data_IF_687662764541
#
_entry.id   IF_687662764541
#
_cell.length_a   1.000
_cell.length_b   1.000
_cell.length_c   1.000
_cell.angle_alpha   90.00
_cell.angle_beta   90.00
_cell.angle_gamma   90.00
#
_symmetry.space_group_name_H-M   'P 1'
#
loop_
_entity.id
_entity.type
_entity.pdbx_description
1 polymer ?
#
# COMPACT_ATOMS: atom_id res chain seq x y z
N UNK A 1 -5.06 -10.81 21.62
CA UNK A 1 -6.23 -11.61 22.05
C UNK A 1 -6.79 -12.27 21.30
N UNK A 2 -7.41 -13.36 21.36
CA UNK A 2 -7.88 -14.20 20.49
C UNK A 2 -9.31 -13.99 19.62
N UNK A 3 -9.32 -13.17 18.71
CA UNK A 3 -10.60 -12.57 18.00
C UNK A 3 -11.82 -13.74 18.20
N UNK A 4 -12.17 -14.74 18.83
CA UNK A 4 -13.21 -15.28 19.03
C UNK A 4 -13.09 -16.68 18.44
N UNK A 5 -12.69 -16.47 17.08
CA UNK A 5 -12.40 -17.69 16.10
C UNK A 5 -11.21 -18.46 15.46
N UNK A 6 -11.09 -19.44 15.36
CA UNK A 6 -10.12 -19.97 14.96
C UNK A 6 -9.59 -19.56 13.32
N UNK A 7 -8.32 -18.91 12.71
CA UNK A 7 -7.87 -18.19 11.78
C UNK A 7 -6.79 -18.75 11.38
N UNK A 8 -6.00 -19.27 10.45
CA UNK A 8 -5.39 -19.67 10.03
C UNK A 8 -3.81 -18.96 10.27
N UNK A 9 -3.91 -17.39 10.51
CA UNK A 9 -3.17 -16.81 10.69
C UNK A 9 -3.72 -16.40 12.62
N UNK A 10 -2.40 -16.20 13.24
CA UNK A 10 -2.55 -15.54 14.54
C UNK A 10 -3.04 -14.26 14.32
N UNK A 11 -4.16 -13.92 15.20
CA UNK A 11 -4.48 -12.42 15.15
C UNK A 11 -3.23 -11.54 15.74
N UNK A 12 -2.70 -11.72 16.39
CA UNK A 12 -1.38 -11.23 17.09
C UNK A 12 -0.44 -11.05 16.36
N UNK A 13 -0.35 -12.00 15.32
CA UNK A 13 0.90 -12.08 14.45
C UNK A 13 0.79 -10.87 13.41
N UNK A 14 -0.37 -11.37 12.82
CA UNK A 14 -1.17 -9.93 12.03
C UNK A 14 -1.12 -8.76 12.52
N UNK A 15 -1.67 -8.48 13.75
CA UNK A 15 -1.41 -7.10 14.40
C UNK A 15 0.29 -6.62 14.80
N UNK A 16 1.00 -7.72 14.67
CA UNK A 16 2.56 -7.00 15.13
C UNK A 16 3.00 -5.97 13.89
N UNK A 17 2.45 -6.73 12.77
CA UNK A 17 2.90 -6.89 11.27
C UNK A 17 1.95 -5.66 10.41
N UNK A 18 1.11 -5.29 11.34
CA UNK A 18 0.26 -4.54 10.61
C UNK A 18 0.72 -3.31 9.86
N UNK A 19 1.78 -2.63 10.63
CA UNK A 19 2.01 -1.22 10.16
C UNK A 19 3.24 -1.27 8.90
N UNK A 20 3.77 -3.00 9.14
CA UNK A 20 4.89 -2.71 7.93
C UNK A 20 3.86 -3.29 6.70
N UNK A 21 2.44 -3.81 7.00
CA UNK A 21 1.63 -4.06 5.56
C UNK A 21 0.90 -2.88 4.83
N UNK A 22 0.37 -1.49 5.94
CA UNK A 22 0.00 -0.10 5.62
C UNK A 22 1.73 0.58 4.97
N UNK A 23 2.44 0.13 5.29
CA UNK A 23 3.71 1.22 4.64
C UNK A 23 4.11 0.45 3.93
N UNK A 24 3.85 -0.63 3.59
CA UNK A 24 4.67 -1.65 1.96
C UNK A 24 5.62 -2.31 2.22
N UNK A 25 6.09 -1.87 3.61
CA UNK A 25 7.23 -2.69 3.43
C UNK A 25 7.08 -4.48 4.10
N UNK A 26 5.95 -5.19 3.84
CA UNK A 26 5.90 -6.77 3.57
C UNK A 26 6.39 -7.13 2.55
N UNK A 27 6.69 -8.33 2.38
CA UNK A 27 6.86 -9.34 1.41
C UNK A 27 5.22 -9.40 0.76
N UNK A 28 5.38 -9.68 -0.67
CA UNK A 28 3.89 -10.12 -1.13
C UNK A 28 3.22 -11.19 -0.50
N UNK A 29 3.82 -12.75 -0.34
CA UNK A 29 2.87 -13.67 0.41
C UNK A 29 2.61 -12.99 1.67
N UNK A 30 3.38 -12.16 2.72
CA UNK A 30 2.42 -11.71 3.88
C UNK A 30 1.72 -10.69 3.71
N UNK A 31 1.78 -9.78 2.84
CA UNK A 31 0.90 -8.85 2.17
C UNK A 31 -0.98 -9.82 1.91
N UNK A 32 -0.84 -11.00 1.17
CA UNK A 32 -1.70 -11.64 1.19
C UNK A 32 -2.31 -12.49 2.20
N UNK A 33 -1.81 -12.90 2.89
CA UNK A 33 -1.80 -12.87 4.34
C UNK A 33 -2.38 -12.27 5.16
N UNK A 34 -2.19 -11.45 5.69
CA UNK A 34 -2.46 -10.09 6.44
C UNK A 34 -3.76 -9.69 5.94
N UNK A 35 -4.08 -9.63 3.98
CA UNK A 35 -4.92 -9.27 3.83
C UNK A 35 -6.46 -9.85 3.97
N UNK A 36 -6.21 -11.10 3.67
CA UNK A 36 -7.15 -12.33 3.73
C UNK A 36 -7.77 -12.27 5.41
N UNK A 37 -6.77 -12.25 6.25
CA UNK A 37 -7.13 -11.89 7.74
C UNK A 37 -8.09 -10.59 8.24
N UNK A 38 -7.50 -9.73 7.52
CA UNK A 38 -8.24 -8.44 7.88
C UNK A 38 -9.61 -8.72 7.76
N UNK A 39 -9.57 -8.94 6.21
CA UNK A 39 -10.78 -8.96 5.42
C UNK A 39 -12.25 -10.25 6.34
N UNK A 40 -11.20 -11.03 7.03
CA UNK A 40 -12.36 -11.79 7.65
C UNK A 40 -12.85 -11.52 9.32
N UNK A 41 -11.85 -10.93 9.80
CA UNK A 41 -11.51 -10.72 11.17
C UNK A 41 -11.96 -8.90 11.74
N UNK A 42 -13.33 -8.81 11.08
CA UNK A 42 -13.49 -7.56 11.54
C UNK A 42 -12.81 -7.01 13.44
N UNK A 43 -13.32 -7.46 14.31
CA UNK A 43 -12.62 -7.21 15.60
C UNK A 43 -11.33 -7.09 15.54
N UNK A 44 -10.47 -7.37 15.36
CA UNK A 44 -8.59 -7.38 14.73
C UNK A 44 -8.74 -5.46 14.60
N UNK A 45 -9.62 -5.39 13.59
CA UNK A 45 -9.59 -4.16 12.80
C UNK A 45 -9.93 -3.08 13.99
N UNK A 46 -11.48 -3.64 14.72
CA UNK A 46 -11.93 -2.53 15.99
C UNK A 46 -10.81 -2.49 17.17
N UNK A 47 -10.00 -3.41 17.63
CA UNK A 47 -9.41 -3.21 18.90
C UNK A 47 -8.32 -2.24 18.45
N UNK A 48 -7.67 -2.11 17.23
CA UNK A 48 -6.66 -0.73 16.88
C UNK A 48 -6.91 0.28 16.37
N UNK A 49 -8.62 0.19 16.27
CA UNK A 49 -9.32 1.42 16.26
C UNK A 49 -8.93 2.33 14.26
N UNK A 50 -8.27 1.08 13.54
CA UNK A 50 -7.95 1.13 12.32
C UNK A 50 -8.96 0.92 11.14
N UNK A 51 -10.14 0.52 11.46
CA UNK A 51 -11.08 -0.49 10.51
C UNK A 51 -11.21 0.49 9.24
N UNK A 52 -11.66 1.82 9.79
CA UNK A 52 -11.95 3.04 8.35
C UNK A 52 -10.47 3.02 7.75
N UNK A 53 -9.55 3.24 8.21
CA UNK A 53 -8.11 3.64 7.34
C UNK A 53 -7.79 1.82 6.28
N UNK A 54 -7.36 1.12 7.35
CA UNK A 54 -7.69 0.03 6.27
C UNK A 54 -8.31 -0.63 5.33
N UNK A 55 -9.41 -0.21 5.31
CA UNK A 55 -10.71 -0.62 4.60
C UNK A 55 -10.54 0.62 3.51
N UNK A 56 -10.00 1.55 3.66
CA UNK A 56 -9.76 2.94 2.65
C UNK A 56 -8.24 2.68 1.74
N UNK A 57 -7.39 1.70 2.57
CA UNK A 57 -5.87 1.47 2.29
C UNK A 57 -6.09 0.55 1.12
N UNK A 58 -6.98 -0.44 1.62
CA UNK A 58 -7.30 -1.61 0.68
C UNK A 58 -7.93 -1.38 -0.52
N UNK A 59 -9.17 -0.37 -0.72
CA UNK A 59 -9.73 -0.07 -1.43
C UNK A 59 -8.50 0.78 -2.43
N UNK A 60 -7.52 1.74 -1.85
CA UNK A 60 -6.81 2.43 -2.70
C UNK A 60 -5.64 1.63 -3.53
N UNK A 61 -5.14 0.55 -2.00
CA UNK A 61 -3.82 -0.34 -3.02
C UNK A 61 -4.65 -1.42 -3.81
N UNK A 62 -5.92 -2.15 -3.81
CA UNK A 62 -6.03 -3.12 -4.69
C UNK A 62 -8.16 -2.84 -5.20
N UNK A 63 -8.38 -1.87 -4.72
CA UNK A 63 -9.50 -1.31 -6.36
C UNK A 63 -8.61 -0.74 -7.36
N UNK A 64 -9.49 -0.80 -8.01
CA UNK A 64 -8.75 -0.62 -9.81
C UNK A 64 -8.94 1.05 -9.55
N UNK A 65 -8.28 1.71 -8.67
CA UNK A 65 -8.34 3.64 -8.22
C UNK A 65 -7.06 3.80 -9.42
N UNK A 66 -6.84 3.95 -10.40
CA UNK A 66 -6.04 4.09 -11.71
C UNK A 66 -6.12 5.80 -11.32
N UNK A 67 -5.01 6.35 -11.11
CA UNK A 67 -4.59 7.47 -11.05
C UNK A 67 -4.96 8.20 -12.99
N UNK A 68 -6.33 9.59 -12.49
CA UNK A 68 -6.92 9.75 -13.90
C UNK A 68 -5.66 10.01 -14.81
N UNK A 69 -6.50 9.81 -16.25
CA UNK A 69 -5.66 9.98 -17.39
C UNK A 69 -4.89 11.06 -17.72
N UNK A 70 -5.35 12.16 -17.75
CA UNK A 70 -5.02 13.38 -17.45
C UNK A 70 -3.89 14.06 -16.81
N UNK A 71 -3.79 13.20 -15.74
CA UNK A 71 -2.65 13.45 -14.53
C UNK A 71 -1.40 12.59 -14.83
N UNK A 72 -1.66 11.55 -15.45
CA UNK A 72 -0.67 10.42 -15.64
C UNK A 72 -0.01 11.13 -17.12
N UNK A 73 -0.46 11.90 -18.20
CA UNK A 73 0.03 12.11 -19.00
C UNK A 73 0.31 13.95 -19.04
N UNK A 74 0.37 14.30 -17.88
CA UNK A 74 0.84 15.41 -17.42
C UNK A 74 2.16 15.10 -16.87
N UNK A 75 2.00 14.43 -15.86
CA UNK A 75 3.65 13.76 -15.34
C UNK A 75 4.04 13.36 -16.06
N UNK A 76 4.37 12.85 -16.93
CA UNK A 76 4.70 11.80 -18.39
C UNK A 76 5.51 13.26 -18.83
N UNK A 77 4.95 14.04 -19.32
CA UNK A 77 5.32 15.15 -20.12
C UNK A 77 6.46 16.01 -19.39
N UNK A 78 6.08 16.42 -17.96
CA UNK A 78 6.58 16.53 -16.83
C UNK A 78 8.26 16.36 -16.79
N UNK A 79 8.15 14.96 -16.23
CA UNK A 79 9.33 13.94 -15.94
C UNK A 79 10.35 14.14 -17.49
N UNK A 80 9.38 13.95 -18.40
CA UNK A 80 10.51 14.03 -20.04
C UNK A 80 11.12 14.99 -19.80
N UNK A 81 10.48 16.37 -19.81
CA UNK A 81 11.31 17.82 -19.66
C UNK A 81 12.40 17.91 -18.78
N UNK A 82 12.15 17.39 -17.32
CA UNK A 82 13.26 16.97 -16.39
C UNK A 82 14.08 16.63 -16.46
N UNK A 83 14.16 15.08 -17.32
CA UNK A 83 15.15 14.25 -17.90
C UNK A 83 16.40 14.79 -19.16
N UNK A 84 15.14 15.64 -19.71
CA UNK A 84 16.13 16.25 -21.09
C UNK A 84 17.45 17.29 -20.16
N UNK A 85 16.57 17.97 -19.09
CA UNK A 85 17.36 19.17 -18.44
C UNK A 85 18.68 18.54 -17.76
N UNK A 86 18.55 17.20 -16.81
CA UNK A 86 19.63 16.86 -16.39
C UNK A 86 20.85 16.17 -17.79
N UNK A 87 20.42 15.90 -18.67
CA UNK A 87 21.16 15.23 -20.05
C UNK A 87 21.68 16.06 -20.15
N UNK A 88 20.95 17.47 -20.55
CA UNK A 88 21.77 18.66 -21.07
C UNK A 88 22.93 19.42 -19.99
N UNK A 89 22.52 19.13 -18.81
CA UNK A 89 23.54 19.37 -17.84
C UNK A 89 24.78 18.97 -18.04
N UNK A 90 24.71 17.43 -18.16
CA UNK A 90 25.87 16.67 -18.58
C UNK A 90 26.71 16.63 -19.82
N UNK A 91 26.07 17.50 -20.42
CA UNK A 91 26.85 17.71 -21.95
C UNK A 91 26.99 19.22 -22.21
N UNK A 92 27.75 19.91 -20.90
CA UNK A 92 28.63 20.87 -21.19
C UNK A 92 29.96 20.76 -21.48
N UNK A 93 30.54 20.70 -23.07
CA UNK A 93 31.98 20.58 -23.13
C UNK A 93 32.53 22.30 -22.64
N UNK A 94 34.00 21.59 -22.11
CA UNK A 94 34.97 22.63 -21.90
C UNK A 94 35.30 24.16 -22.77
#
# INVERSE_FOLDING_TARGET
MSCGEPHETDCRDVLAEVYLYLDLECSDERRDLIRTHLDECSPCLREYGIEQEVKALVARCCGDERAPTELRERLRVRLSELVFEADSREYLPD
#
